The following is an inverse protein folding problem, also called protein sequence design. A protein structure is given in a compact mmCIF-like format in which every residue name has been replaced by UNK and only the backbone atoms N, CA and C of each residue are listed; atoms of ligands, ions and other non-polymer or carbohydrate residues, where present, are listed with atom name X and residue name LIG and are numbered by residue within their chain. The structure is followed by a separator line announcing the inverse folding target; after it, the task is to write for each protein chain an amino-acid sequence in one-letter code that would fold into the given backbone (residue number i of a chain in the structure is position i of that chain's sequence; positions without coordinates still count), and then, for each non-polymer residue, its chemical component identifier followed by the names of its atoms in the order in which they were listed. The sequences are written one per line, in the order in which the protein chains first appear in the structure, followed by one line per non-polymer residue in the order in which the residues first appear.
data_IF_900633195987
#
_entry.id   IF_900633195987
#
_cell.length_a   1.000
_cell.length_b   1.000
_cell.length_c   1.000
_cell.angle_alpha   90.00
_cell.angle_beta   90.00
_cell.angle_gamma   90.00
#
_symmetry.space_group_name_H-M   'P 1'
#
loop_
_entity.id
_entity.type
_entity.pdbx_description
1 polymer ?
#
# COMPACT_ATOMS: atom_id res chain seq x y z
N UNK A 1 5.49 -10.54 -19.62
CA UNK A 1 4.43 -8.79 -19.10
C UNK A 1 4.01 -9.70 -17.80
N UNK A 2 4.28 -8.37 -16.88
CA UNK A 2 3.72 -8.59 -15.39
C UNK A 2 1.81 -7.91 -15.97
N UNK A 3 1.28 -8.58 -14.79
CA UNK A 3 -0.51 -8.37 -15.08
C UNK A 3 -0.46 -7.42 -14.01
N UNK A 4 -0.98 -6.45 -14.43
CA UNK A 4 -1.68 -5.74 -13.19
C UNK A 4 -2.94 -6.18 -12.77
N UNK A 5 -2.69 -5.82 -11.65
CA UNK A 5 -3.59 -6.86 -10.33
C UNK A 5 -5.15 -5.60 -10.43
N UNK A 6 -6.22 -5.90 -10.62
CA UNK A 6 -7.60 -5.35 -10.76
C UNK A 6 -8.38 -6.27 -9.26
N UNK A 7 -8.91 -5.91 -8.19
CA UNK A 7 -10.10 -6.27 -7.53
C UNK A 7 -9.84 -7.05 -6.78
N UNK A 8 -8.34 -7.47 -6.50
CA UNK A 8 -7.60 -8.24 -5.16
C UNK A 8 -6.88 -7.05 -4.39
N UNK A 9 -7.14 -6.70 -3.07
CA UNK A 9 -6.51 -6.53 -2.17
C UNK A 9 -5.30 -7.67 -1.44
N UNK A 10 -4.88 -8.51 -1.98
CA UNK A 10 -3.71 -9.24 -1.46
C UNK A 10 -2.42 -8.78 -1.53
N UNK A 11 -1.69 -7.84 -1.28
CA UNK A 11 -0.70 -7.31 -1.71
C UNK A 11 0.69 -7.95 -1.25
N UNK A 12 0.16 -9.05 -0.14
CA UNK A 12 1.19 -10.20 0.10
C UNK A 12 1.19 -11.72 -0.79
N UNK A 13 0.39 -11.37 -2.05
CA UNK A 13 0.45 -12.42 -3.03
C UNK A 13 1.15 -11.75 -4.51
N UNK A 14 0.91 -10.18 -4.19
CA UNK A 14 1.26 -9.51 -5.44
C UNK A 14 2.79 -9.07 -5.13
N UNK A 15 3.63 -9.07 -4.04
CA UNK A 15 4.51 -8.72 -4.15
C UNK A 15 5.81 -9.71 -3.82
N UNK A 16 4.90 -11.01 -3.11
CA UNK A 16 5.45 -12.05 -3.70
C UNK A 16 5.71 -12.96 -5.10
N UNK A 17 4.51 -12.89 -5.20
CA UNK A 17 4.62 -13.64 -6.51
C UNK A 17 5.16 -12.88 -7.66
N UNK A 18 6.16 -12.77 -8.17
CA UNK A 18 7.13 -11.66 -9.35
C UNK A 18 6.39 -12.17 -10.87
N UNK A 19 5.21 -12.59 -11.01
CA UNK A 19 3.87 -12.08 -11.67
C UNK A 19 2.93 -10.98 -11.62
N UNK A 20 2.77 -10.07 -10.70
CA UNK A 20 1.46 -8.94 -10.68
C UNK A 20 2.48 -7.67 -10.41
N UNK A 21 1.78 -6.74 -11.25
CA UNK A 21 2.27 -5.17 -10.80
C UNK A 21 1.11 -4.76 -9.95
N UNK A 22 1.52 -3.95 -8.72
CA UNK A 22 0.51 -3.00 -7.91
C UNK A 22 1.09 -1.64 -8.68
N UNK A 23 0.13 -0.82 -8.86
CA UNK A 23 0.26 0.68 -8.83
C UNK A 23 -0.39 1.48 -8.07
N UNK A 24 0.22 1.67 -7.62
CA UNK A 24 -0.46 2.98 -6.94
C UNK A 24 -0.59 4.16 -7.36
N UNK A 25 -1.78 4.61 -7.53
CA UNK A 25 -2.32 6.02 -8.18
C UNK A 25 -3.09 7.13 -7.29
N UNK A 26 -2.70 6.97 -6.30
CA UNK A 26 -3.03 8.11 -5.33
C UNK A 26 -1.66 8.86 -4.56
N UNK A 27 -1.22 10.06 -3.95
CA UNK A 27 0.05 10.74 -3.71
C UNK A 27 -0.17 10.28 -2.26
N UNK A 28 -0.65 9.12 -1.57
CA UNK A 28 -0.32 9.13 -0.03
C UNK A 28 0.54 8.48 0.15
N UNK A 29 1.39 7.17 -0.45
CA UNK A 29 2.71 7.03 -0.53
C UNK A 29 3.91 8.43 -0.79
N UNK A 30 3.75 8.68 -1.42
CA UNK A 30 5.13 9.88 -1.94
C UNK A 30 5.05 11.17 -0.36
N UNK A 31 3.54 11.07 -0.20
CA UNK A 31 3.78 12.92 1.08
C UNK A 31 3.82 11.60 2.05
N UNK A 32 4.05 10.75 2.49
CA UNK A 32 4.79 9.67 3.58
C UNK A 32 5.58 9.17 3.55
N UNK A 33 6.70 9.09 2.42
CA UNK A 33 7.98 9.20 2.08
C UNK A 33 8.31 10.54 1.96
N UNK A 34 8.40 11.30 1.57
CA UNK A 34 8.66 12.98 1.84
C UNK A 34 8.53 13.47 3.45
N UNK A 35 7.96 12.61 4.44
CA UNK A 35 7.56 13.28 5.55
C UNK A 35 8.62 13.29 6.58
N UNK A 36 9.68 12.30 5.76
CA UNK A 36 10.92 11.97 6.49
C UNK A 36 11.07 12.11 8.43
N UNK A 37 9.73 11.27 8.69
CA UNK A 37 9.92 10.78 10.06
C UNK A 37 9.88 9.40 10.39
N UNK A 38 10.46 9.11 11.60
CA UNK A 38 11.04 8.09 11.61
C UNK A 38 9.30 7.11 12.44
N UNK A 39 8.38 7.78 12.76
CA UNK A 39 6.82 7.10 13.29
C UNK A 39 6.14 8.21 12.92
N UNK A 40 5.11 7.27 11.90
CA UNK A 40 3.87 7.98 11.68
C UNK A 40 2.55 7.56 12.20
N UNK A 41 1.97 8.68 12.81
CA UNK A 41 0.70 8.07 13.97
C UNK A 41 -0.79 7.93 12.99
N UNK A 42 -1.37 7.60 12.39
CA UNK A 42 -2.56 7.60 11.83
C UNK A 42 -4.05 7.60 13.05
N UNK A 43 -4.19 8.77 13.20
CA UNK A 43 -5.19 9.07 13.97
C UNK A 43 -6.29 8.07 14.45
N UNK A 44 -7.16 7.97 15.09
CA UNK A 44 -8.50 6.92 14.80
C UNK A 44 -9.84 6.88 14.18
N UNK A 45 -9.97 7.59 13.20
CA UNK A 45 -10.98 7.25 12.26
C UNK A 45 -11.09 5.57 11.71
N UNK A 46 -12.32 5.56 12.64
CA UNK A 46 -13.03 3.92 12.01
C UNK A 46 -13.30 3.57 10.77
N UNK A 47 -12.61 2.46 10.19
CA UNK A 47 -12.87 1.37 9.19
C UNK A 47 -12.53 2.70 8.01
N UNK A 48 -11.07 3.39 8.56
CA UNK A 48 -10.41 4.48 7.45
C UNK A 48 -9.94 3.73 6.34
N UNK A 49 -9.74 2.03 6.34
CA UNK A 49 -8.57 1.60 5.19
C UNK A 49 -7.03 1.57 5.75
N UNK A 50 -6.80 2.08 7.33
CA UNK A 50 -5.74 1.96 7.46
C UNK A 50 -4.60 0.78 7.74
N UNK A 51 -5.41 -0.65 7.77
CA UNK A 51 -4.41 -1.75 7.39
C UNK A 51 -4.49 -1.96 6.12
N UNK A 52 -5.41 -1.53 4.93
CA UNK A 52 -5.25 -1.89 3.73
C UNK A 52 -4.22 -1.15 3.41
N UNK A 53 -4.10 -0.43 3.53
CA UNK A 53 -2.87 1.08 3.54
C UNK A 53 -1.53 0.47 3.66
N UNK A 54 -0.95 0.13 5.28
CA UNK A 54 -0.06 -0.53 5.55
C UNK A 54 0.25 -1.80 5.07
N UNK A 55 -1.03 -2.87 4.49
CA UNK A 55 -0.48 -3.96 4.04
C UNK A 55 -0.13 -3.53 2.13
N UNK A 56 -0.29 -2.60 1.52
CA UNK A 56 0.27 -2.29 0.53
C UNK A 56 2.48 -1.61 0.88
N UNK A 57 2.64 -1.27 1.83
CA UNK A 57 3.38 -0.51 2.05
C UNK A 57 4.54 -2.14 2.48
N UNK A 58 3.55 -3.02 3.84
CA UNK A 58 4.73 -3.37 4.55
C UNK A 58 5.62 -5.00 3.59
N UNK A 59 4.32 -5.69 2.51
CA UNK A 59 5.05 -6.54 1.69
C UNK A 59 5.70 -5.95 0.68
#
# INVERSE_FOLDING_TARGET
MKKIIYGNSNFKQIKINNNYFYIDKTKFIETLENLNEDFVIFLRPRRFGKSLFLSSLQY
#
